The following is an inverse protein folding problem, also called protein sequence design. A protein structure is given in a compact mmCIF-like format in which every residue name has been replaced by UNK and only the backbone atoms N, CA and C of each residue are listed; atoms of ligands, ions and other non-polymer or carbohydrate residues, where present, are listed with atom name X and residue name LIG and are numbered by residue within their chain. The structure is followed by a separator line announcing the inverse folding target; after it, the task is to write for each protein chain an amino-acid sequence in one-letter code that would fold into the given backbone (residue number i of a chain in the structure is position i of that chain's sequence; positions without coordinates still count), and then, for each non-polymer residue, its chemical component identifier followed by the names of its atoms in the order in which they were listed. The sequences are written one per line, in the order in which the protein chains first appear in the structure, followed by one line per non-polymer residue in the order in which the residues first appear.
data_IF_916925991162
#
_entry.id   IF_916925991162
#
_cell.length_a   1.000
_cell.length_b   1.000
_cell.length_c   1.000
_cell.angle_alpha   90.00
_cell.angle_beta   90.00
_cell.angle_gamma   90.00
#
_symmetry.space_group_name_H-M   'P 1'
#
loop_
_entity.id
_entity.type
_entity.pdbx_description
1 polymer ?
#
# COMPACT_ATOMS: atom_id res chain seq x y z
N UNK A 1 -5.48 -13.78 -13.06
CA UNK A 1 -5.85 -14.37 -12.30
C UNK A 1 -5.14 -15.43 -11.77
N UNK A 2 -4.75 -15.44 -10.32
CA UNK A 2 -4.51 -16.78 -10.14
C UNK A 2 -5.37 -16.53 -8.61
N UNK A 3 -5.98 -17.97 -7.78
CA UNK A 3 -6.64 -17.97 -6.74
C UNK A 3 -6.02 -19.38 -6.24
N UNK A 4 -5.51 -19.05 -4.93
CA UNK A 4 -5.12 -20.37 -4.04
C UNK A 4 -5.88 -19.87 -2.43
N UNK A 5 -5.89 -20.82 -1.85
CA UNK A 5 -6.53 -20.84 -1.02
C UNK A 5 -5.79 -21.12 0.56
N UNK A 6 -4.44 -21.70 0.93
CA UNK A 6 -3.33 -22.33 1.71
C UNK A 6 -1.78 -22.56 1.16
N UNK A 7 -1.39 -21.80 1.63
CA UNK A 7 0.15 -22.19 1.16
C UNK A 7 1.19 -21.37 2.44
N UNK A 8 2.06 -21.97 2.86
CA UNK A 8 3.41 -22.02 3.31
C UNK A 8 3.95 -20.37 2.76
N UNK A 9 4.46 -20.37 1.92
CA UNK A 9 4.87 -19.24 0.93
C UNK A 9 4.59 -19.11 -0.42
N UNK A 10 4.43 -18.04 -1.22
CA UNK A 10 3.61 -17.98 -2.14
C UNK A 10 4.79 -16.92 -3.03
N UNK A 11 5.17 -16.76 -3.91
CA UNK A 11 5.08 -15.59 -5.26
C UNK A 11 5.00 -15.82 -6.44
N UNK A 12 4.39 -14.40 -7.08
CA UNK A 12 4.32 -14.16 -8.43
C UNK A 12 5.46 -13.01 -8.74
N UNK A 13 5.60 -13.87 -10.14
CA UNK A 13 6.18 -12.60 -10.68
C UNK A 13 5.44 -12.24 -12.36
N UNK A 14 5.45 -11.44 -12.43
CA UNK A 14 4.94 -10.71 -14.14
C UNK A 14 5.56 -9.15 -14.57
N UNK A 15 5.88 -9.56 -15.58
CA UNK A 15 6.34 -8.43 -16.36
C UNK A 15 6.01 -8.23 -17.65
N UNK A 16 4.58 -7.66 -18.26
CA UNK A 16 3.61 -7.34 -19.06
C UNK A 16 2.55 -8.02 -18.80
N UNK A 17 1.73 -7.26 -18.55
CA UNK A 17 0.39 -7.52 -18.54
C UNK A 17 -1.02 -6.86 -18.38
N UNK A 18 -2.24 -6.53 -19.34
CA UNK A 18 -2.82 -5.85 -19.07
C UNK A 18 -3.49 -5.89 -17.54
N UNK A 19 -4.23 -7.15 -17.15
CA UNK A 19 -4.76 -7.06 -16.11
C UNK A 19 -3.85 -8.03 -15.01
N UNK A 20 -3.31 -7.89 -14.29
CA UNK A 20 -3.32 -8.48 -12.87
C UNK A 20 -4.06 -8.74 -11.78
N UNK A 21 -4.25 -10.02 -11.02
CA UNK A 21 -5.56 -10.15 -10.31
C UNK A 21 -4.80 -11.36 -9.42
N UNK A 22 -4.28 -11.30 -7.88
CA UNK A 22 -3.95 -12.17 -6.86
C UNK A 22 -5.05 -12.18 -6.42
N UNK A 23 -5.68 -13.45 -6.03
CA UNK A 23 -6.84 -13.32 -4.83
C UNK A 23 -6.03 -14.47 -3.73
N UNK A 24 -5.59 -14.19 -2.34
CA UNK A 24 -5.10 -14.94 -1.60
C UNK A 24 -5.92 -15.39 -0.56
N UNK A 25 -6.34 -16.60 0.07
CA UNK A 25 -6.49 -17.29 1.80
C UNK A 25 -5.60 -17.67 2.26
N UNK A 26 -4.96 -17.04 3.28
CA UNK A 26 -4.08 -17.80 4.71
C UNK A 26 -2.67 -18.26 3.87
N UNK A 27 -1.59 -16.86 3.54
CA UNK A 27 -0.18 -17.63 3.65
C UNK A 27 0.17 -17.48 4.92
N UNK A 28 1.83 -18.30 5.67
CA UNK A 28 2.93 -17.46 5.76
C UNK A 28 3.74 -16.01 5.63
N UNK A 29 3.81 -16.10 4.28
CA UNK A 29 4.40 -15.37 3.12
C UNK A 29 4.22 -15.24 1.98
N UNK A 30 3.48 -14.18 1.54
CA UNK A 30 3.79 -13.61 0.06
C UNK A 30 4.25 -12.40 -0.51
N UNK A 31 4.84 -12.76 -1.70
CA UNK A 31 5.33 -11.86 -2.42
C UNK A 31 4.81 -11.47 -3.71
N UNK A 32 4.66 -10.18 -4.42
CA UNK A 32 3.88 -9.85 -5.84
C UNK A 32 4.87 -9.33 -6.16
N UNK A 33 5.68 -9.57 -7.17
CA UNK A 33 6.38 -9.07 -8.40
C UNK A 33 5.64 -8.27 -9.50
N UNK A 34 5.50 -6.91 -9.95
CA UNK A 34 5.02 -6.75 -11.05
C UNK A 34 5.86 -6.09 -11.66
N UNK A 35 6.10 -5.95 -13.24
CA UNK A 35 6.60 -4.85 -13.79
C UNK A 35 5.66 -4.66 -15.05
N UNK A 36 4.88 -3.07 -15.27
CA UNK A 36 4.64 -2.65 -16.32
C UNK A 36 3.05 -3.64 -16.26
N UNK A 37 2.09 -2.67 -16.25
CA UNK A 37 0.67 -3.50 -15.44
C UNK A 37 -0.33 -2.09 -16.24
N UNK A 38 -1.67 -2.49 -16.79
CA UNK A 38 -2.71 -1.56 -16.94
C UNK A 38 -3.17 -1.40 -15.03
N UNK A 39 -3.80 -2.53 -15.32
CA UNK A 39 -4.44 -2.44 -13.86
C UNK A 39 -3.38 -3.42 -13.14
N UNK A 40 -3.70 -3.84 -11.86
CA UNK A 40 -3.21 -4.48 -10.81
C UNK A 40 -3.96 -4.65 -9.16
N UNK A 41 -4.77 -5.76 -8.94
CA UNK A 41 -5.15 -5.81 -7.85
C UNK A 41 -4.73 -6.94 -7.23
N UNK A 42 -4.38 -6.72 -5.59
CA UNK A 42 -3.79 -8.08 -4.53
C UNK A 42 -5.11 -8.10 -3.53
N UNK A 43 -5.66 -9.12 -3.42
CA UNK A 43 -6.44 -9.23 -2.54
C UNK A 43 -6.21 -10.69 -1.84
N UNK A 44 -5.86 -10.03 -0.18
CA UNK A 44 -5.22 -11.08 0.95
C UNK A 44 -6.05 -10.68 2.23
N UNK A 45 -7.05 -11.90 2.17
CA UNK A 45 -7.48 -12.16 4.18
C UNK A 45 -6.18 -12.33 4.63
N UNK A 46 -5.52 -13.22 5.14
CA UNK A 46 -4.49 -13.21 6.29
C UNK A 46 -3.22 -13.86 5.63
N UNK A 47 -2.09 -12.90 6.01
CA UNK A 47 -0.75 -13.22 5.72
C UNK A 47 -0.12 -13.02 7.27
N UNK A 48 0.96 -13.61 7.63
CA UNK A 48 1.42 -12.87 8.43
C UNK A 48 2.95 -11.84 7.89
N UNK A 49 3.20 -12.18 6.23
CA UNK A 49 4.08 -11.32 5.66
C UNK A 49 3.64 -10.84 4.68
N UNK A 50 2.82 -9.85 3.85
CA UNK A 50 3.02 -9.61 2.54
C UNK A 50 3.74 -8.30 1.87
N UNK A 51 4.27 -8.76 0.65
CA UNK A 51 5.35 -7.89 -0.08
C UNK A 51 4.81 -7.48 -1.32
N UNK A 52 4.17 -6.38 -1.44
CA UNK A 52 3.99 -6.06 -3.41
C UNK A 52 4.84 -5.28 -3.91
N UNK A 53 5.29 -5.11 -4.59
CA UNK A 53 6.42 -4.62 -5.28
C UNK A 53 5.69 -4.40 -7.17
N UNK A 54 5.17 -3.40 -7.33
CA UNK A 54 5.07 -2.94 -8.64
C UNK A 54 5.96 -1.73 -9.06
N UNK A 55 6.06 -1.64 -11.10
CA UNK A 55 7.02 -0.74 -11.69
C UNK A 55 6.50 -0.84 -12.59
N UNK A 56 5.58 0.49 -12.71
CA UNK A 56 4.92 0.78 -14.31
C UNK A 56 3.97 0.29 -13.93
N UNK A 57 2.69 1.00 -13.12
CA UNK A 57 0.89 0.18 -13.35
C UNK A 57 0.17 1.79 -13.81
N UNK A 58 -0.72 1.59 -14.11
CA UNK A 58 -1.69 2.62 -14.30
C UNK A 58 -2.74 3.01 -13.08
N UNK A 59 -3.27 1.55 -12.77
CA UNK A 59 -3.82 1.12 -11.45
C UNK A 59 -3.66 0.80 -10.62
N UNK A 60 -3.04 0.56 -9.15
CA UNK A 60 -3.00 -0.50 -8.29
C UNK A 60 -3.99 -0.71 -7.12
N UNK A 61 -4.18 -1.61 -6.68
CA UNK A 61 -4.96 -1.70 -5.85
C UNK A 61 -4.93 -2.91 -4.71
N UNK A 62 -4.33 -2.64 -3.79
CA UNK A 62 -3.85 -3.71 -2.76
C UNK A 62 -5.03 -3.51 -1.76
N UNK A 63 -5.61 -4.57 -1.30
CA UNK A 63 -6.27 -4.77 -0.06
C UNK A 63 -5.86 -5.96 0.84
N UNK A 64 -5.74 -5.87 2.12
CA UNK A 64 -5.43 -6.72 3.36
C UNK A 64 -6.69 -6.73 4.43
N UNK A 65 -6.82 -7.62 4.75
CA UNK A 65 -7.74 -7.64 5.89
C UNK A 65 -6.84 -8.12 7.43
N UNK A 66 -5.89 -9.15 6.97
CA UNK A 66 -5.47 -9.44 8.13
C UNK A 66 -3.56 -9.64 8.16
N UNK A 67 -2.96 -8.54 8.47
CA UNK A 67 -1.03 -9.25 8.05
C UNK A 67 -0.56 -8.88 9.53
N UNK A 68 0.59 -9.74 9.68
CA UNK A 68 1.26 -9.08 10.67
C UNK A 68 2.06 -7.69 10.64
N UNK A 69 3.01 -7.94 8.69
CA UNK A 69 3.71 -7.10 8.24
C UNK A 69 2.96 -6.71 6.53
N UNK A 70 2.54 -5.80 6.36
CA UNK A 70 2.17 -4.97 5.05
C UNK A 70 3.63 -4.53 4.22
N UNK A 71 4.14 -4.65 3.41
CA UNK A 71 5.03 -3.76 2.66
C UNK A 71 4.41 -3.33 0.75
N UNK A 72 4.24 -2.46 0.95
CA UNK A 72 3.93 -1.97 -0.85
C UNK A 72 4.86 -0.81 -1.28
N UNK A 73 5.45 -1.43 -2.26
CA UNK A 73 6.52 -0.42 -3.08
C UNK A 73 5.76 -0.27 -4.33
N UNK A 74 5.70 1.07 -4.85
CA UNK A 74 5.14 0.87 -5.80
C UNK A 74 5.80 2.24 -6.74
N UNK A 75 6.54 2.15 -8.11
CA UNK A 75 7.19 3.02 -8.65
C UNK A 75 6.71 3.29 -10.14
N UNK A 76 6.02 4.43 -9.97
CA UNK A 76 5.30 5.09 -11.34
C UNK A 76 3.78 4.35 -11.39
N UNK A 77 2.90 5.02 -10.75
CA UNK A 77 1.41 4.66 -11.11
C UNK A 77 0.47 6.19 -11.61
N UNK A 78 -0.48 5.95 -12.11
CA UNK A 78 -1.19 7.01 -12.05
C UNK A 78 -1.94 6.97 -11.17
N UNK A 79 -2.72 6.18 -10.13
CA UNK A 79 -3.59 5.87 -9.33
C UNK A 79 -3.10 4.76 -8.59
N UNK A 80 -2.60 4.68 -6.80
CA UNK A 80 -2.96 3.38 -6.01
C UNK A 80 -3.48 4.14 -5.02
N UNK A 81 -4.01 2.63 -4.81
CA UNK A 81 -5.13 2.04 -3.70
C UNK A 81 -4.50 1.79 -2.48
N UNK A 82 -4.27 1.52 -1.17
CA UNK A 82 -3.73 0.56 -0.32
C UNK A 82 -5.04 0.65 1.08
N UNK A 83 -6.00 -0.16 1.34
CA UNK A 83 -6.59 -0.97 2.00
C UNK A 83 -6.16 -1.89 2.75
N UNK A 84 -5.99 -1.19 4.15
CA UNK A 84 -5.94 -2.18 5.77
C UNK A 84 -6.62 -2.47 6.51
N UNK A 85 -7.59 -3.37 6.99
CA UNK A 85 -8.41 -3.36 8.18
C UNK A 85 -7.49 -3.67 9.09
N UNK A 86 -6.63 -4.38 9.45
CA UNK A 86 -6.11 -4.84 10.64
C UNK A 86 -4.54 -5.36 10.20
N UNK A 87 -3.27 -4.26 11.06
CA UNK A 87 -1.78 -4.89 10.35
C UNK A 87 -1.37 -4.73 12.19
N UNK A 88 -0.10 -5.46 12.17
CA UNK A 88 0.87 -4.61 13.00
C UNK A 88 1.22 -3.51 12.68
N UNK A 89 2.47 -3.78 11.34
CA UNK A 89 2.99 -3.27 10.66
C UNK A 89 2.70 -3.02 8.71
N UNK A 90 2.36 -1.72 8.65
CA UNK A 90 2.49 -0.73 7.48
C UNK A 90 3.52 -0.23 7.42
N UNK A 91 3.65 -0.45 6.03
CA UNK A 91 4.82 0.47 4.88
C UNK A 91 4.47 0.86 3.69
N UNK A 92 4.14 1.68 3.20
CA UNK A 92 3.79 2.10 1.96
C UNK A 92 4.37 3.15 1.16
N UNK A 93 5.55 2.45 -0.10
CA UNK A 93 6.43 3.55 -0.30
C UNK A 93 6.13 3.62 -1.48
N UNK A 94 6.02 4.89 -2.00
CA UNK A 94 5.53 4.92 -3.47
C UNK A 94 6.47 6.74 -4.17
N UNK A 95 6.58 5.98 -5.52
CA UNK A 95 7.60 7.13 -6.00
C UNK A 95 7.22 7.45 -7.40
N UNK A 96 6.38 8.68 -7.57
CA UNK A 96 5.76 9.36 -8.38
C UNK A 96 4.57 8.35 -9.01
N UNK A 97 3.41 9.60 -8.08
CA UNK A 97 2.16 9.03 -8.31
C UNK A 97 1.22 10.29 -8.98
N UNK A 98 0.41 10.25 -9.47
CA UNK A 98 -0.73 10.97 -9.52
C UNK A 98 -1.66 11.09 -8.75
N UNK A 99 -2.42 10.02 -7.93
CA UNK A 99 -3.10 9.95 -6.67
C UNK A 99 -2.65 9.07 -5.99
N UNK A 100 -2.38 8.88 -4.41
CA UNK A 100 -2.11 8.00 -3.65
C UNK A 100 -3.67 8.27 -2.66
N UNK A 101 -3.79 6.48 -1.86
CA UNK A 101 -5.05 6.80 -0.94
C UNK A 101 -4.27 5.66 -0.12
N UNK A 102 -4.40 5.85 1.46
CA UNK A 102 -3.73 4.99 1.93
C UNK A 102 -5.27 5.12 2.89
N UNK A 103 -5.75 3.87 3.04
CA UNK A 103 -6.73 4.01 4.35
C UNK A 103 -6.63 2.32 5.48
N UNK A 104 -6.07 3.05 6.86
CA UNK A 104 -6.08 1.92 7.75
C UNK A 104 -7.01 2.00 8.40
N UNK A 105 -7.79 0.96 9.25
CA UNK A 105 -8.43 1.13 10.06
C UNK A 105 -8.05 0.71 11.59
N UNK A 106 -7.12 -0.87 11.70
CA UNK A 106 -6.36 -0.72 12.92
C UNK A 106 -4.94 -0.94 12.56
N UNK A 107 -4.06 -0.16 13.07
CA UNK A 107 -2.64 -0.48 12.87
C UNK A 107 -1.84 -0.07 14.23
N UNK A 108 -0.59 -0.98 14.65
CA UNK A 108 0.26 -0.58 15.80
C UNK A 108 1.58 0.89 15.15
N UNK A 109 1.86 0.51 13.67
CA UNK A 109 3.14 1.37 13.20
C UNK A 109 2.62 1.50 11.74
N UNK A 110 2.10 2.39 11.10
CA UNK A 110 1.97 2.84 10.18
C UNK A 110 2.82 3.81 9.35
N UNK A 111 3.73 3.57 8.08
CA UNK A 111 4.93 4.29 7.87
C UNK A 111 4.36 4.23 6.46
N UNK A 112 3.82 5.56 5.79
CA UNK A 112 3.45 5.99 4.38
C UNK A 112 5.01 7.13 4.08
N UNK A 113 5.63 6.42 3.14
CA UNK A 113 6.67 7.74 2.00
C UNK A 113 6.66 8.13 0.81
N UNK A 114 6.19 8.88 0.43
CA UNK A 114 5.90 9.56 -0.81
C UNK A 114 6.78 9.95 -1.49
N UNK A 115 7.03 10.15 -2.73
CA UNK A 115 8.05 11.08 -4.05
C UNK A 115 7.29 11.75 -4.57
N UNK A 116 6.96 12.61 -4.74
CA UNK A 116 6.19 13.52 -6.20
C UNK A 116 4.94 12.63 -6.53
N UNK A 117 3.94 13.15 -5.23
CA UNK A 117 2.85 12.99 -5.69
C UNK A 117 2.09 14.37 -5.78
N UNK A 118 0.96 13.91 -7.22
CA UNK A 118 -0.03 15.52 -7.00
C UNK A 118 -0.97 15.66 -6.04
N UNK A 119 -1.44 14.21 -5.25
CA UNK A 119 -2.30 14.04 -4.64
C UNK A 119 -2.70 13.30 -3.55
N UNK A 120 -2.00 13.54 -2.34
CA UNK A 120 -1.97 12.23 -1.63
C UNK A 120 -3.00 12.14 0.00
N UNK A 121 -3.80 11.15 0.32
CA UNK A 121 -4.91 11.13 1.21
C UNK A 121 -4.54 9.58 2.12
N UNK A 122 -4.59 10.36 3.08
CA UNK A 122 -3.76 8.86 4.67
C UNK A 122 -5.52 9.20 5.09
N UNK A 123 -5.92 7.94 5.69
CA UNK A 123 -6.76 7.94 6.52
C UNK A 123 -6.77 6.71 7.55
N UNK A 124 -6.78 7.21 8.29
CA UNK A 124 -6.60 6.45 9.64
C UNK A 124 -7.56 6.21 11.37
N UNK A 125 -7.86 5.33 11.28
CA UNK A 125 -9.35 5.11 12.76
C UNK A 125 -8.61 5.03 13.33
N UNK A 126 -7.81 4.19 14.08
CA UNK A 126 -6.63 3.43 15.46
C UNK A 126 -5.77 3.42 14.93
N UNK A 127 -4.81 4.13 15.30
CA UNK A 127 -3.01 3.93 15.26
C UNK A 127 -2.30 4.03 16.48
N UNK A 128 -1.55 3.56 16.58
CA UNK A 128 -0.33 3.44 17.81
C UNK A 128 0.41 4.55 17.21
N UNK A 129 1.28 4.58 16.40
CA UNK A 129 2.15 5.41 15.60
C UNK A 129 2.17 5.49 14.00
N UNK A 130 1.79 6.97 13.68
CA UNK A 130 1.81 7.17 11.88
C UNK A 130 2.94 8.31 11.57
N UNK A 131 3.26 7.62 11.32
CA UNK A 131 4.67 8.34 10.02
C UNK A 131 4.31 8.56 8.67
N UNK A 132 3.82 10.20 7.92
CA UNK A 132 3.94 10.43 6.90
C UNK A 132 5.24 11.22 6.57
N UNK A 133 5.61 10.71 5.35
CA UNK A 133 7.00 11.66 4.91
C UNK A 133 6.64 11.68 3.01
N UNK A 134 6.61 12.82 3.09
CA UNK A 134 6.39 13.39 1.59
C UNK A 134 7.27 14.81 1.28
N UNK A 135 7.85 14.05 -0.17
CA UNK A 135 8.36 15.53 -0.98
C UNK A 135 8.12 15.59 -2.02
N UNK A 136 8.00 16.81 -2.48
CA UNK A 136 6.83 17.41 -3.61
C UNK A 136 5.91 16.44 -3.70
N UNK A 137 4.82 17.16 -3.13
CA UNK A 137 3.12 17.22 -2.96
C UNK A 137 2.64 18.29 -3.56
N UNK A 138 1.24 18.42 -4.41
CA UNK A 138 0.60 19.54 -4.84
C UNK A 138 -0.53 19.46 -3.33
N UNK A 139 -1.28 18.31 -3.12
CA UNK A 139 -2.18 18.46 -2.18
C UNK A 139 -1.86 16.71 -0.92
N UNK A 140 -2.04 17.33 -0.01
CA UNK A 140 -1.84 16.08 1.04
C UNK A 140 -2.84 16.47 1.85
N UNK A 141 -3.61 15.38 2.05
CA UNK A 141 -4.62 15.29 3.36
C UNK A 141 -4.47 13.98 4.16
N UNK A 142 -3.99 14.15 5.36
CA UNK A 142 -4.05 13.26 6.69
C UNK A 142 -5.75 13.32 7.33
N UNK A 143 -6.38 12.35 7.86
CA UNK A 143 -7.07 12.07 8.55
C UNK A 143 -7.17 11.28 9.74
N UNK A 144 -7.29 11.78 10.92
CA UNK A 144 -6.98 10.51 11.82
C UNK A 144 -7.75 10.72 12.98
N UNK A 145 -8.24 9.66 13.74
CA UNK A 145 -9.70 9.56 14.68
C UNK A 145 -9.45 9.06 15.41
N UNK A 146 -8.18 8.22 15.88
CA UNK A 146 -7.57 7.69 17.02
C UNK A 146 -6.06 7.25 16.95
N UNK A 147 -5.11 8.17 17.21
CA UNK A 147 -3.92 8.05 16.86
C UNK A 147 -3.08 8.83 18.21
N UNK A 148 -2.31 8.06 18.78
CA UNK A 148 -1.26 8.23 20.23
C UNK A 148 -0.30 8.74 19.58
N UNK A 149 0.31 8.94 18.80
CA UNK A 149 1.87 9.27 18.09
C UNK A 149 1.22 9.50 16.68
N UNK A 150 1.52 10.90 15.85
CA UNK A 150 1.45 11.01 14.49
C UNK A 150 2.11 12.37 14.41
N UNK A 151 3.51 11.96 13.52
CA UNK A 151 4.50 12.87 12.59
C UNK A 151 4.46 12.57 11.70
N UNK A 152 4.36 13.73 10.97
CA UNK A 152 4.10 14.78 9.24
C UNK A 152 5.12 15.45 9.10
N UNK A 153 6.28 14.86 8.06
CA UNK A 153 7.42 15.33 7.76
C UNK A 153 7.08 15.95 5.60
N UNK A 154 7.00 16.79 5.86
CA UNK A 154 6.78 17.43 4.29
C UNK A 154 8.16 18.47 4.03
N UNK A 155 8.20 18.03 2.76
CA UNK A 155 9.61 19.11 1.66
C UNK A 155 9.02 19.72 1.00
N UNK A 156 8.14 21.11 0.81
CA UNK A 156 7.42 22.02 -0.45
C UNK A 156 5.98 21.01 -0.65
N UNK A 157 4.94 21.51 0.24
CA UNK A 157 3.19 21.49 -0.06
C UNK A 157 3.16 22.94 -0.53
N UNK A 158 2.86 23.25 -1.51
CA UNK A 158 2.25 24.79 -1.95
C UNK A 158 1.13 24.82 -1.08
N UNK A 159 0.90 25.66 -0.58
CA UNK A 159 -0.89 25.94 0.20
C UNK A 159 -1.64 25.91 -0.50
#
# INVERSE_FOLDING_TARGET
MVMESYCEDWMVMESYCEDCMVMESCCEDCMVMESYCDDCIVIETCCNYCIVIGAGCDDCMVMESYCCFCMVIESYCDDCMVMESYCEDCMVMESYCDDCIVIETCCNYCIVIGAGCDDCMVMESYCCFCMVIESYCDDCMVMESYCVDCMVIGSFCDD
#
